data_IF_775851352402
#
_entry.id   IF_775851352402
#
_cell.length_a   1.000
_cell.length_b   1.000
_cell.length_c   1.000
_cell.angle_alpha   90.00
_cell.angle_beta   90.00
_cell.angle_gamma   90.00
#
_symmetry.space_group_name_H-M   'P 1'
#
loop_
_entity.id
_entity.type
_entity.pdbx_description
1 polymer ?
#
# COMPACT_ATOMS: atom_id res chain seq x y z
N UNK A 1 10.01 -57.01 5.01
CA UNK A 1 9.50 -55.23 4.89
C UNK A 1 8.94 -54.02 4.13
N UNK A 2 8.13 -53.81 4.10
CA UNK A 2 7.52 -52.80 2.44
C UNK A 2 8.01 -51.61 3.14
N UNK A 3 8.39 -50.69 2.53
CA UNK A 3 7.92 -49.00 2.82
C UNK A 3 6.98 -48.49 2.06
N UNK A 4 5.99 -48.22 3.00
CA UNK A 4 4.67 -47.53 2.55
C UNK A 4 5.60 -45.87 2.09
N UNK A 5 5.12 -45.81 1.11
CA UNK A 5 5.58 -43.77 0.58
C UNK A 5 4.29 -42.86 1.59
N UNK A 6 4.39 -42.80 2.64
CA UNK A 6 3.12 -41.65 2.65
C UNK A 6 3.38 -40.47 1.24
N UNK A 7 2.37 -40.57 0.75
CA UNK A 7 2.06 -39.38 -0.04
C UNK A 7 1.46 -38.18 0.00
N UNK A 8 2.53 -37.19 0.90
CA UNK A 8 2.32 -35.72 1.43
C UNK A 8 1.53 -35.05 0.26
N UNK A 9 0.30 -35.29 -0.31
CA UNK A 9 -0.53 -34.73 -1.21
C UNK A 9 -0.31 -32.65 -0.68
N UNK A 10 0.65 -31.78 -0.92
CA UNK A 10 0.94 -30.63 -0.72
C UNK A 10 -0.51 -29.92 -1.81
N UNK A 11 -1.04 -29.78 -1.34
CA UNK A 11 -2.77 -28.75 -2.25
C UNK A 11 -1.29 -27.56 -2.65
N UNK A 12 -1.85 -27.12 -3.75
CA UNK A 12 -1.47 -25.81 -3.59
C UNK A 12 -2.43 -24.46 -3.65
N UNK A 13 -2.27 -24.19 -2.64
CA UNK A 13 -3.35 -23.06 -2.69
C UNK A 13 -2.91 -21.79 -3.84
N UNK A 14 -4.33 -22.07 -4.16
CA UNK A 14 -4.44 -21.13 -5.90
C UNK A 14 -5.06 -20.20 -5.23
N UNK A 15 -3.91 -19.04 -4.64
CA UNK A 15 -3.56 -17.65 -4.28
C UNK A 15 -4.60 -16.91 -5.46
N UNK A 16 -6.02 -16.52 -5.54
CA UNK A 16 -6.00 -15.83 -6.39
C UNK A 16 -6.32 -14.51 -6.23
N UNK A 17 -5.33 -13.49 -7.01
CA UNK A 17 -5.27 -12.15 -7.36
C UNK A 17 -6.45 -11.84 -7.94
N UNK A 18 -7.17 -11.41 -7.30
CA UNK A 18 -8.36 -10.62 -7.75
C UNK A 18 -7.59 -9.31 -8.57
N UNK A 19 -7.84 -9.46 -9.99
CA UNK A 19 -7.21 -8.26 -10.60
C UNK A 19 -8.33 -7.48 -10.63
N UNK A 20 -8.29 -5.37 -10.19
CA UNK A 20 -9.40 -5.03 -9.94
C UNK A 20 -9.51 -4.46 -11.34
N UNK A 21 -10.38 -4.73 -11.92
CA UNK A 21 -11.02 -4.00 -13.31
C UNK A 21 -12.13 -2.89 -13.52
N UNK A 22 -11.67 -2.18 -14.52
CA UNK A 22 -12.41 -1.07 -14.33
C UNK A 22 -14.01 -1.23 -14.79
N UNK A 23 -15.50 -0.83 -13.98
CA UNK A 23 -16.74 -0.73 -14.45
C UNK A 23 -17.23 -0.95 -16.01
N UNK A 24 -16.07 0.31 -16.69
CA UNK A 24 -15.89 0.93 -18.31
C UNK A 24 -15.02 0.05 -19.16
N UNK A 25 -15.60 -0.77 -20.21
CA UNK A 25 -14.63 -1.04 -21.39
C UNK A 25 -13.64 -0.44 -21.33
N UNK A 26 -12.19 -0.63 -22.06
CA UNK A 26 -10.90 -0.08 -22.30
C UNK A 26 -10.09 1.05 -21.48
N UNK A 27 -10.91 1.31 -20.27
CA UNK A 27 -9.93 1.87 -18.82
C UNK A 27 -9.97 0.99 -18.14
N UNK A 28 -8.11 0.94 -17.41
CA UNK A 28 -7.74 0.36 -16.55
C UNK A 28 -8.07 0.84 -15.07
N UNK A 29 -7.75 0.16 -14.14
CA UNK A 29 -7.72 0.80 -13.00
C UNK A 29 -5.91 0.16 -12.70
N UNK A 30 -5.37 1.70 -12.31
CA UNK A 30 -3.56 1.78 -12.12
C UNK A 30 -4.14 2.51 -10.68
N UNK A 31 -2.81 1.92 -10.02
CA UNK A 31 -2.30 2.00 -8.95
C UNK A 31 -1.31 3.49 -9.02
N UNK A 32 -1.51 4.57 -8.22
CA UNK A 32 -0.92 5.85 -8.60
C UNK A 32 0.41 5.93 -7.82
N UNK A 33 1.03 6.70 -7.90
CA UNK A 33 2.44 7.21 -7.51
C UNK A 33 2.55 8.72 -7.16
N UNK A 34 3.10 8.86 -5.75
CA UNK A 34 3.01 9.86 -5.01
C UNK A 34 4.31 10.51 -5.21
N UNK A 35 4.74 11.58 -5.22
CA UNK A 35 6.08 12.36 -4.22
C UNK A 35 5.53 13.26 -3.66
N UNK A 36 5.83 12.84 -2.45
CA UNK A 36 5.47 13.36 -0.99
C UNK A 36 6.41 14.23 -0.30
N UNK A 37 6.52 14.88 0.48
CA UNK A 37 7.27 15.81 1.68
C UNK A 37 7.51 14.45 2.71
N UNK A 38 8.39 14.62 3.55
CA UNK A 38 8.80 13.85 4.69
C UNK A 38 8.23 14.56 5.73
N UNK A 39 9.06 15.94 5.43
CA UNK A 39 9.13 16.68 6.69
C UNK A 39 8.85 18.15 6.08
N UNK A 40 8.40 19.62 6.40
CA UNK A 40 8.47 20.68 5.63
C UNK A 40 9.58 21.05 5.57
N UNK A 41 9.96 21.28 3.96
CA UNK A 41 11.02 21.72 3.32
C UNK A 41 12.22 20.37 3.15
N UNK A 42 11.86 19.43 3.67
CA UNK A 42 12.98 18.23 3.69
C UNK A 42 13.14 17.70 2.70
N UNK A 43 13.12 16.37 2.69
CA UNK A 43 13.69 15.01 1.53
C UNK A 43 12.02 14.85 1.62
N UNK A 44 11.72 14.70 0.06
CA UNK A 44 10.60 13.92 -0.74
C UNK A 44 11.11 12.52 -0.45
N UNK A 45 9.61 11.59 -0.29
CA UNK A 45 9.39 10.49 -0.76
C UNK A 45 8.70 10.08 -1.77
N UNK A 46 8.71 8.82 -2.38
CA UNK A 46 7.58 8.03 -3.80
C UNK A 46 6.82 7.14 -2.93
N UNK A 47 5.95 7.06 -3.13
CA UNK A 47 4.84 5.60 -2.51
C UNK A 47 3.58 5.97 -3.51
N UNK A 48 3.33 4.51 -3.26
CA UNK A 48 2.44 3.74 -4.28
C UNK A 48 1.25 3.33 -3.21
N UNK A 49 -0.06 3.38 -4.20
CA UNK A 49 -1.32 3.18 -3.02
C UNK A 49 -2.42 4.40 -3.17
N UNK A 50 -3.73 3.75 -2.91
CA UNK A 50 -4.44 4.74 -2.52
C UNK A 50 -3.56 6.14 -1.63
N UNK A 51 -4.75 6.97 -1.31
CA UNK A 51 -4.29 7.98 -0.45
C UNK A 51 -4.26 7.79 0.57
N UNK A 52 -4.83 6.99 1.67
CA UNK A 52 -5.17 6.43 2.88
C UNK A 52 -3.91 5.57 3.17
N UNK A 53 -3.53 4.92 2.06
CA UNK A 53 -2.32 4.01 2.48
C UNK A 53 -0.72 4.70 2.78
N UNK A 54 -1.02 5.62 1.35
CA UNK A 54 0.17 6.58 1.28
C UNK A 54 0.47 7.07 2.66
N UNK A 55 -1.02 7.65 3.51
CA UNK A 55 -0.84 8.67 4.79
C UNK A 55 -0.44 7.69 5.66
N UNK A 56 -0.99 6.17 5.17
CA UNK A 56 -0.71 5.44 6.55
C UNK A 56 1.27 4.69 6.58
N UNK A 57 1.29 4.86 5.41
CA UNK A 57 2.80 4.92 5.25
C UNK A 57 3.82 5.83 5.80
N UNK A 58 3.15 6.92 5.21
CA UNK A 58 3.66 8.20 5.72
C UNK A 58 4.07 8.46 7.38
N UNK A 59 2.94 8.33 7.79
CA UNK A 59 3.33 8.05 9.32
C UNK A 59 4.26 6.86 9.70
N UNK A 60 3.94 6.07 9.02
CA UNK A 60 5.41 5.56 9.53
C UNK A 60 6.79 5.41 9.53
N UNK A 61 7.22 6.64 8.43
CA UNK A 61 8.57 7.32 8.33
C UNK A 61 8.25 9.23 9.16
N UNK A 62 7.37 9.63 9.67
CA UNK A 62 7.05 10.05 10.19
C UNK A 62 6.00 10.73 11.39
N UNK A 63 5.84 9.79 12.12
CA UNK A 63 4.86 10.03 13.00
C UNK A 63 4.26 11.13 13.32
N UNK A 64 4.74 12.56 13.37
CA UNK A 64 4.68 13.70 13.70
C UNK A 64 4.14 14.34 12.25
N UNK A 65 4.01 13.76 11.21
CA UNK A 65 3.51 14.39 9.99
C UNK A 65 2.16 14.80 9.73
N UNK A 66 1.15 14.44 10.59
CA UNK A 66 0.18 14.94 10.76
C UNK A 66 0.00 16.70 11.53
N UNK A 67 0.87 16.60 12.60
CA UNK A 67 1.11 17.75 13.26
C UNK A 67 1.66 18.94 12.84
N UNK A 68 2.72 18.46 11.68
CA UNK A 68 3.60 19.38 10.94
C UNK A 68 2.71 20.13 10.15
N UNK A 69 1.14 19.36 9.28
CA UNK A 69 1.14 19.56 7.80
C UNK A 69 -0.56 19.84 8.18
N UNK A 70 -1.32 19.29 9.09
CA UNK A 70 -2.47 19.57 9.29
C UNK A 70 -2.66 20.66 9.94
N UNK A 71 -1.76 21.20 11.13
CA UNK A 71 -1.45 22.90 11.69
C UNK A 71 -3.01 23.11 12.16
N UNK A 72 -2.73 22.93 13.51
CA UNK A 72 -3.71 23.42 14.37
C UNK A 72 -3.33 24.99 14.86
N UNK A 73 -3.29 25.80 13.80
CA UNK A 73 -2.70 27.14 14.23
C UNK A 73 -2.97 27.75 12.26
N UNK A 74 -4.35 28.03 11.91
CA UNK A 74 -4.16 29.42 11.54
C UNK A 74 -5.81 30.38 12.13
N UNK A 75 -5.98 29.98 12.72
CA UNK A 75 -7.35 30.59 13.90
C UNK A 75 -6.98 30.72 14.58
N UNK A 76 -6.46 31.55 15.49
CA UNK A 76 -6.59 32.49 16.72
C UNK A 76 -6.62 33.78 16.41
#
# INVERSE_FOLDING_TARGET
MKPYYALCAVAPLLCNATELEAPIEEYGVVVPEWEVEITPGGPTTVLKGRIEEVHEELLQINPDWDEEYTGKSRLS
#
